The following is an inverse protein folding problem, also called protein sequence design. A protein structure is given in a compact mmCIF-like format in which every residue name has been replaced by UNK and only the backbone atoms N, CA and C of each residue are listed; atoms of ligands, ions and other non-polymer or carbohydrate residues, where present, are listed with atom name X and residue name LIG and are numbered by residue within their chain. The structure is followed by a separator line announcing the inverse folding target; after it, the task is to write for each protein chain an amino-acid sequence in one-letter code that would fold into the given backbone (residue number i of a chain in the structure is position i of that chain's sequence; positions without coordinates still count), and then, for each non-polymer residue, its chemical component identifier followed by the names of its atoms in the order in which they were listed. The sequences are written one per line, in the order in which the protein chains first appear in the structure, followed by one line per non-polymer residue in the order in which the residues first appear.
data_IF_556177926014
#
_entry.id   IF_556177926014
#
_cell.length_a   1.000
_cell.length_b   1.000
_cell.length_c   1.000
_cell.angle_alpha   90.00
_cell.angle_beta   90.00
_cell.angle_gamma   90.00
#
_symmetry.space_group_name_H-M   'P 1'
#
loop_
_entity.id
_entity.type
_entity.pdbx_description
1 polymer ?
#
# COMPACT_ATOMS: atom_id res chain seq x y z
N UNK A 1 -38.80 65.19 -5.09
CA UNK A 1 -37.71 65.83 -6.05
C UNK A 1 -36.68 65.08 -6.01
N UNK A 2 -36.52 64.71 -6.96
CA UNK A 2 -35.17 63.81 -7.99
C UNK A 2 -34.93 62.53 -6.83
N UNK A 3 -35.28 61.03 -7.20
CA UNK A 3 -34.38 60.60 -8.66
C UNK A 3 -33.08 60.76 -8.63
N UNK A 4 -32.41 59.14 -8.74
CA UNK A 4 -31.16 58.48 -8.86
C UNK A 4 -30.59 58.09 -7.52
N UNK A 5 -30.17 56.90 -7.31
CA UNK A 5 -29.11 56.48 -9.21
C UNK A 5 -28.93 55.02 -8.45
N UNK A 6 -28.73 53.81 -9.23
CA UNK A 6 -28.23 52.41 -9.39
C UNK A 6 -26.71 52.46 -9.45
N UNK A 7 -26.07 51.73 -8.55
CA UNK A 7 -24.86 51.18 -8.45
C UNK A 7 -24.58 49.95 -7.86
N UNK A 8 -24.83 49.23 -8.71
CA UNK A 8 -24.39 47.38 -8.50
C UNK A 8 -22.98 47.44 -8.58
N UNK A 9 -22.30 46.82 -7.98
CA UNK A 9 -20.99 46.67 -7.37
C UNK A 9 -20.63 44.91 -7.19
N UNK A 10 -20.46 44.32 -7.72
CA UNK A 10 -20.38 42.79 -7.83
C UNK A 10 -18.46 42.62 -7.91
N UNK A 11 -17.97 42.86 -6.51
CA UNK A 11 -16.92 42.69 -6.65
C UNK A 11 -16.67 41.02 -6.44
N UNK A 12 -16.25 40.85 -7.80
CA UNK A 12 -16.00 39.37 -8.31
C UNK A 12 -14.40 39.68 -7.98
N UNK A 13 -13.81 38.83 -6.54
CA UNK A 13 -11.90 38.82 -6.07
C UNK A 13 -12.07 37.14 -6.70
N UNK A 14 -11.21 37.37 -7.81
CA UNK A 14 -10.77 36.07 -8.43
C UNK A 14 -9.65 36.23 -7.91
N UNK A 15 -9.77 34.70 -6.30
CA UNK A 15 -8.56 34.41 -6.20
C UNK A 15 -8.28 33.34 -7.31
N UNK A 16 -7.70 33.41 -8.34
CA UNK A 16 -7.08 32.36 -8.91
C UNK A 16 -5.83 32.21 -7.65
N UNK A 17 -6.23 31.15 -6.84
CA UNK A 17 -5.13 30.18 -6.01
C UNK A 17 -4.98 29.37 -7.33
N UNK A 18 -3.58 29.61 -7.61
CA UNK A 18 -2.58 28.19 -8.55
C UNK A 18 -2.49 27.69 -7.85
N UNK A 19 -3.66 26.20 -7.46
CA UNK A 19 -2.94 24.93 -6.83
C UNK A 19 -1.56 24.64 -8.00
N UNK A 20 -0.99 25.09 -8.44
CA UNK A 20 0.38 24.30 -7.78
C UNK A 20 0.28 22.97 -7.29
N UNK A 21 -0.24 22.41 -8.33
CA UNK A 21 -0.27 20.35 -7.67
C UNK A 21 1.30 20.16 -7.41
N UNK A 22 1.83 20.45 -6.45
CA UNK A 22 2.93 19.38 -6.23
C UNK A 22 2.99 18.42 -6.58
N UNK A 23 3.10 17.89 -7.65
CA UNK A 23 3.59 16.62 -7.96
C UNK A 23 4.23 16.47 -7.07
N UNK A 24 3.99 14.96 -6.17
CA UNK A 24 5.14 14.49 -5.34
C UNK A 24 5.67 14.04 -5.79
N UNK A 25 7.77 14.37 -6.00
CA UNK A 25 8.26 13.48 -6.95
C UNK A 25 7.92 12.06 -6.59
N UNK A 26 8.29 11.38 -7.61
CA UNK A 26 8.33 9.85 -7.77
C UNK A 26 9.32 9.29 -6.71
N UNK A 27 8.52 8.61 -5.98
CA UNK A 27 9.17 8.38 -4.67
C UNK A 27 10.48 7.49 -5.01
N UNK A 28 11.80 7.80 -4.60
CA UNK A 28 12.74 7.12 -4.91
C UNK A 28 13.28 5.61 -4.99
N UNK A 29 13.71 5.04 -6.23
CA UNK A 29 14.34 3.93 -5.88
C UNK A 29 14.22 2.92 -4.89
N UNK A 30 12.93 2.23 -4.27
CA UNK A 30 13.38 1.30 -3.21
C UNK A 30 13.78 -0.21 -3.59
N UNK A 31 14.89 -0.71 -3.40
CA UNK A 31 15.49 -1.32 -3.73
C UNK A 31 15.10 -3.04 -3.99
N UNK A 32 14.05 -3.22 -4.96
CA UNK A 32 12.76 -4.33 -5.15
C UNK A 32 13.92 -5.41 -5.54
N UNK A 33 13.89 -5.98 -4.90
CA UNK A 33 14.34 -7.82 -5.13
C UNK A 33 13.58 -8.33 -5.91
N UNK A 34 14.13 -8.49 -6.85
CA UNK A 34 13.37 -9.31 -8.27
C UNK A 34 13.51 -10.90 -8.06
N UNK A 35 12.33 -11.15 -8.22
CA UNK A 35 12.36 -12.77 -7.70
C UNK A 35 11.62 -12.96 -8.92
N UNK A 36 12.30 -14.50 -9.34
CA UNK A 36 11.31 -15.23 -11.01
C UNK A 36 10.61 -16.01 -10.10
N UNK A 37 9.21 -16.35 -9.98
CA UNK A 37 8.18 -17.49 -9.98
C UNK A 37 7.33 -17.82 -10.83
N UNK A 38 6.54 -18.82 -10.64
CA UNK A 38 5.80 -19.28 -12.11
C UNK A 38 4.01 -19.36 -11.20
N UNK A 39 2.86 -18.71 -12.10
CA UNK A 39 1.74 -18.92 -11.97
C UNK A 39 1.51 -20.21 -11.66
N UNK A 40 0.10 -20.22 -11.31
CA UNK A 40 -0.81 -21.30 -11.56
C UNK A 40 -0.80 -22.05 -12.83
N UNK A 41 -0.70 -20.53 -13.84
CA UNK A 41 -0.66 -21.40 -15.00
C UNK A 41 0.32 -21.50 -16.00
N UNK A 42 1.55 -21.93 -15.39
CA UNK A 42 2.89 -22.08 -15.35
C UNK A 42 3.41 -21.26 -16.76
N UNK A 43 3.22 -19.48 -16.21
CA UNK A 43 3.77 -18.52 -16.58
C UNK A 43 4.75 -18.09 -15.81
N UNK A 44 6.19 -17.82 -16.11
CA UNK A 44 7.29 -16.77 -15.48
C UNK A 44 6.67 -15.50 -15.05
N UNK A 45 6.88 -15.40 -13.82
CA UNK A 45 6.29 -14.02 -13.14
C UNK A 45 7.89 -13.46 -12.62
N UNK A 46 8.00 -12.00 -12.87
CA UNK A 46 8.74 -11.32 -12.07
C UNK A 46 8.15 -10.73 -11.28
N UNK A 47 8.55 -10.81 -9.85
CA UNK A 47 7.76 -10.22 -8.78
C UNK A 47 9.16 -9.31 -8.00
N UNK A 48 8.45 -7.99 -7.57
CA UNK A 48 9.23 -6.72 -7.16
C UNK A 48 8.64 -6.97 -5.35
N UNK A 49 9.44 -7.05 -4.29
CA UNK A 49 9.21 -7.48 -3.21
C UNK A 49 9.66 -5.69 -2.82
N UNK A 50 8.31 -5.02 -2.28
CA UNK A 50 8.49 -4.06 -1.40
C UNK A 50 8.64 -4.38 0.16
N UNK A 51 9.73 -3.24 1.03
CA UNK A 51 9.99 -3.72 2.50
C UNK A 51 8.20 -3.70 2.68
N UNK A 52 8.65 -3.98 4.21
CA UNK A 52 7.41 -4.13 5.22
C UNK A 52 8.37 -2.73 6.65
N UNK A 53 7.14 -2.44 6.89
CA UNK A 53 7.65 -0.76 7.91
C UNK A 53 7.14 -1.51 8.96
N UNK A 54 8.60 -2.47 9.71
CA UNK A 54 7.93 -2.68 10.73
C UNK A 54 7.90 -2.24 12.49
N UNK A 55 7.66 -0.91 12.14
CA UNK A 55 7.71 0.39 12.62
C UNK A 55 6.55 0.93 13.27
N UNK A 56 5.70 0.67 11.63
CA UNK A 56 4.44 0.78 11.87
C UNK A 56 3.58 0.86 13.12
N UNK A 57 2.80 2.14 13.61
CA UNK A 57 1.79 2.16 14.87
C UNK A 57 0.47 3.14 14.42
N UNK A 58 -0.42 2.67 14.85
CA UNK A 58 -2.04 3.37 14.81
C UNK A 58 -2.16 3.94 15.77
N UNK A 59 -2.64 4.78 16.53
CA UNK A 59 -3.31 5.40 17.82
C UNK A 59 -4.95 5.39 17.77
N UNK A 60 -5.68 5.40 18.65
CA UNK A 60 -7.05 5.25 18.66
C UNK A 60 -7.29 4.88 19.92
N UNK A 61 -8.54 5.86 20.23
CA UNK A 61 -9.85 5.43 20.97
C UNK A 61 -10.39 4.70 20.83
N UNK A 62 -10.02 3.67 21.77
CA UNK A 62 -11.29 2.38 22.08
C UNK A 62 -12.33 3.35 23.11
N UNK A 63 -13.67 2.92 22.23
CA UNK A 63 -14.72 3.30 22.96
C UNK A 63 -15.33 2.77 24.12
N UNK A 64 -15.01 1.17 24.24
CA UNK A 64 -15.42 0.72 25.44
C UNK A 64 -14.79 1.08 26.96
N UNK A 65 -13.39 1.30 26.61
CA UNK A 65 -12.52 1.65 27.73
C UNK A 65 -12.50 3.22 27.89
N UNK A 66 -13.46 4.15 27.04
CA UNK A 66 -13.85 5.42 27.29
C UNK A 66 -14.92 5.95 28.02
N UNK A 67 -16.12 4.74 27.84
CA UNK A 67 -17.42 4.39 28.13
C UNK A 67 -17.08 3.46 29.72
N UNK A 68 -15.93 2.76 29.80
CA UNK A 68 -16.24 2.38 31.07
C UNK A 68 -15.86 2.92 32.25
N UNK A 69 -16.43 3.39 33.35
CA UNK A 69 -16.47 3.93 34.46
C UNK A 69 -15.57 4.03 35.27
N UNK A 70 -14.74 2.72 34.82
CA UNK A 70 -12.96 2.31 35.44
C UNK A 70 -12.39 3.14 34.41
N UNK A 71 -12.21 4.35 34.36
CA UNK A 71 -11.25 4.95 34.16
C UNK A 71 -10.42 5.59 35.16
N UNK A 72 -10.63 5.13 36.00
CA UNK A 72 -10.48 5.61 37.84
C UNK A 72 -10.09 4.25 38.58
N UNK A 73 -9.81 3.05 37.71
CA UNK A 73 -9.36 1.87 38.65
C UNK A 73 -7.72 1.84 39.35
N UNK A 74 -7.89 3.04 40.26
CA UNK A 74 -6.37 3.44 40.95
C UNK A 74 -5.99 4.80 40.22
N UNK A 75 -4.80 4.67 40.49
CA UNK A 75 -3.71 5.74 39.76
C UNK A 75 -3.57 6.04 38.52
N UNK A 76 -4.78 4.71 37.63
CA UNK A 76 -4.11 5.49 36.28
C UNK A 76 -5.45 5.54 35.30
N UNK A 77 -5.25 6.42 34.96
CA UNK A 77 -5.98 6.97 34.11
C UNK A 77 -5.93 6.73 32.33
N UNK A 78 -6.88 6.51 31.28
CA UNK A 78 -6.88 5.62 30.36
C UNK A 78 -6.30 6.73 28.89
N UNK A 79 -5.22 6.85 27.92
CA UNK A 79 -5.23 7.58 27.40
C UNK A 79 -5.80 7.09 25.83
N UNK A 80 -5.25 6.21 25.29
CA UNK A 80 -5.91 5.67 23.96
C UNK A 80 -4.92 4.33 24.13
N UNK A 81 -5.80 3.61 22.98
CA UNK A 81 -4.69 2.43 22.33
C UNK A 81 -4.38 2.61 21.27
N UNK A 82 -3.10 1.47 20.95
CA UNK A 82 -2.44 1.13 19.53
C UNK A 82 -2.29 0.10 19.48
N UNK A 83 -2.48 0.06 17.95
CA UNK A 83 -2.22 -1.10 16.88
C UNK A 83 -0.74 -1.08 16.55
N UNK A 84 0.58 -1.94 17.16
CA UNK A 84 1.61 -2.17 17.03
C UNK A 84 1.95 -3.30 15.82
N UNK A 85 2.61 -2.99 14.71
CA UNK A 85 2.91 -4.11 13.98
C UNK A 85 3.83 -5.08 14.24
N UNK A 86 3.65 -6.12 14.83
CA UNK A 86 4.67 -7.28 15.57
C UNK A 86 5.45 -8.14 14.56
N UNK A 87 4.57 -8.83 13.20
CA UNK A 87 4.92 -10.10 12.38
C UNK A 87 4.09 -9.82 11.44
N UNK A 88 4.64 -10.48 9.90
CA UNK A 88 3.77 -11.03 8.89
C UNK A 88 4.45 -12.46 8.21
N UNK A 89 3.43 -13.03 7.66
CA UNK A 89 3.66 -14.35 7.17
C UNK A 89 3.41 -14.45 5.75
N UNK A 90 4.28 -14.42 4.46
CA UNK A 90 2.92 -15.28 3.59
C UNK A 90 2.02 -16.56 3.71
N UNK A 91 0.81 -16.56 3.49
CA UNK A 91 0.42 -18.35 3.76
C UNK A 91 0.11 -18.44 2.16
N UNK A 92 -0.43 -17.97 1.02
CA UNK A 92 -0.41 -18.14 -0.23
C UNK A 92 -0.10 -17.14 -1.29
N UNK A 93 0.78 -17.73 -1.97
CA UNK A 93 1.43 -16.60 -3.20
C UNK A 93 0.33 -17.03 -4.55
N UNK A 94 0.09 -15.59 -4.97
CA UNK A 94 -0.98 -15.46 -6.24
C UNK A 94 -1.68 -15.72 -5.80
N UNK A 95 -2.80 -15.42 -4.58
CA UNK A 95 -4.04 -15.51 -4.11
C UNK A 95 -5.00 -15.43 -4.90
N UNK A 96 -4.97 -14.36 -5.66
CA UNK A 96 -5.96 -13.82 -6.39
C UNK A 96 -5.21 -13.31 -8.06
N UNK A 97 -6.00 -13.63 -8.72
CA UNK A 97 -5.79 -12.98 -10.52
C UNK A 97 -5.47 -11.76 -10.75
N UNK A 98 -4.10 -11.92 -11.39
CA UNK A 98 -3.47 -10.46 -11.69
C UNK A 98 -4.44 -9.42 -12.16
N UNK A 99 -4.67 -8.30 -12.04
CA UNK A 99 -5.36 -7.12 -12.89
C UNK A 99 -4.72 -6.22 -13.66
N UNK A 100 -5.49 -5.15 -13.95
CA UNK A 100 -4.86 -3.93 -15.13
C UNK A 100 -3.56 -4.29 -15.63
N UNK A 101 -3.51 -5.57 -16.31
CA UNK A 101 -2.59 -5.75 -17.33
C UNK A 101 -2.03 -4.72 -18.31
N UNK A 102 -1.21 -3.95 -18.45
CA UNK A 102 -0.37 -3.10 -19.41
C UNK A 102 0.56 -3.32 -19.99
N UNK A 103 0.53 -3.79 -21.70
CA UNK A 103 1.94 -3.63 -22.68
C UNK A 103 2.90 -2.69 -22.25
N UNK A 104 3.52 -3.65 -22.12
CA UNK A 104 5.24 -2.80 -21.97
C UNK A 104 6.13 -2.72 -23.66
N UNK A 105 6.35 -3.87 -23.94
CA UNK A 105 7.26 -3.86 -25.16
C UNK A 105 7.15 -5.42 -25.59
N UNK A 106 7.20 -5.70 -27.54
CA UNK A 106 7.91 -6.31 -28.02
C UNK A 106 8.80 -6.91 -28.07
N UNK A 107 9.77 -8.08 -27.80
CA UNK A 107 11.42 -8.17 -27.50
C UNK A 107 11.13 -9.65 -28.73
N UNK A 108 11.76 -9.35 -30.16
CA UNK A 108 12.44 -11.04 -30.99
C UNK A 108 12.83 -11.50 -30.50
N UNK A 109 12.76 -12.40 -31.03
CA UNK A 109 14.07 -14.11 -30.86
C UNK A 109 15.60 -13.58 -31.16
N UNK A 110 16.02 -13.55 -30.22
CA UNK A 110 17.63 -13.18 -30.12
C UNK A 110 18.12 -11.80 -30.11
N UNK A 111 16.66 -10.44 -29.73
CA UNK A 111 17.46 -9.60 -29.62
C UNK A 111 16.77 -8.88 -28.57
N UNK A 112 17.33 -7.75 -28.40
CA UNK A 112 17.31 -6.94 -26.80
C UNK A 112 16.20 -5.65 -26.75
N UNK A 113 15.58 -4.89 -26.58
CA UNK A 113 14.73 -4.11 -26.44
C UNK A 113 14.87 -3.08 -25.19
N UNK A 114 15.60 -1.79 -25.31
CA UNK A 114 15.50 -0.99 -24.13
C UNK A 114 14.56 -0.03 -24.32
N UNK A 115 13.57 0.20 -23.32
CA UNK A 115 12.43 1.51 -23.24
C UNK A 115 12.43 2.36 -22.40
N UNK A 116 11.97 3.37 -22.38
CA UNK A 116 11.42 4.11 -20.81
C UNK A 116 10.76 4.92 -21.04
N UNK A 117 9.42 3.95 -21.27
CA UNK A 117 7.66 4.28 -21.00
C UNK A 117 7.40 4.06 -19.58
N UNK A 118 7.02 5.30 -19.27
CA UNK A 118 5.87 5.54 -18.07
C UNK A 118 4.92 4.42 -18.27
N UNK A 119 4.37 3.32 -17.45
CA UNK A 119 3.86 2.51 -17.44
C UNK A 119 2.96 2.35 -16.11
N UNK A 120 2.04 3.17 -15.85
CA UNK A 120 0.98 2.97 -14.53
C UNK A 120 0.04 2.28 -14.14
N UNK A 121 0.20 1.28 -13.07
CA UNK A 121 -1.07 0.40 -12.68
C UNK A 121 -1.31 0.35 -11.30
N UNK A 122 -2.45 0.10 -10.97
CA UNK A 122 -2.84 0.28 -9.45
C UNK A 122 -4.02 -0.81 -9.09
N UNK A 123 -3.18 -1.30 -7.96
CA UNK A 123 -4.16 -1.74 -7.22
C UNK A 123 -4.17 -2.13 -5.54
N UNK A 124 -5.37 -1.77 -4.99
CA UNK A 124 -5.95 -1.97 -3.58
C UNK A 124 -5.91 -3.27 -2.73
N UNK A 125 -5.09 -3.34 -1.67
CA UNK A 125 -5.44 -4.21 -0.92
C UNK A 125 -6.37 -4.71 -0.69
N UNK A 126 -6.92 -6.21 -0.33
CA UNK A 126 -8.31 -6.71 0.18
C UNK A 126 -7.93 -7.01 1.24
N UNK A 127 -9.19 -7.02 2.20
CA UNK A 127 -9.31 -7.65 3.80
C UNK A 127 -9.92 -9.04 3.54
N UNK A 128 -9.96 -9.81 4.13
CA UNK A 128 -10.33 -11.00 4.37
C UNK A 128 -11.38 -10.71 5.84
N UNK A 129 -12.26 -11.21 6.08
CA UNK A 129 -13.43 -11.05 6.79
C UNK A 129 -13.62 -9.82 7.56
N UNK A 130 -14.25 -9.53 8.86
CA UNK A 130 -14.61 -8.66 9.42
C UNK A 130 -13.49 -8.13 10.15
N UNK A 131 -12.80 -6.79 9.49
CA UNK A 131 -11.57 -5.70 10.10
C UNK A 131 -11.93 -5.14 10.49
N UNK A 132 -11.07 -4.42 11.63
CA UNK A 132 -11.99 -2.91 11.82
C UNK A 132 -10.83 -1.87 11.10
N UNK A 133 -11.50 -0.55 11.32
CA UNK A 133 -10.75 0.39 10.19
C UNK A 133 -9.29 0.65 10.77
N UNK A 134 -9.18 0.70 12.19
CA UNK A 134 -8.01 0.75 13.12
C UNK A 134 -6.77 -0.20 12.87
N UNK A 135 -7.15 -1.56 12.12
CA UNK A 135 -6.57 -2.59 11.81
C UNK A 135 -6.12 -2.36 10.45
N UNK A 136 -7.10 -1.73 9.47
CA UNK A 136 -6.60 -1.38 8.25
C UNK A 136 -6.19 -0.72 8.01
N UNK A 137 -5.94 0.32 8.81
CA UNK A 137 -4.68 1.04 8.38
C UNK A 137 -3.42 1.12 9.18
N UNK A 138 -3.58 0.12 10.07
CA UNK A 138 -2.42 -0.39 10.70
C UNK A 138 -1.40 -1.45 9.55
N UNK A 139 -2.43 -2.10 9.41
CA UNK A 139 -1.86 -3.05 8.15
C UNK A 139 -1.71 -2.27 6.71
N UNK A 140 -2.35 -1.24 6.60
CA UNK A 140 -1.77 -0.64 5.50
C UNK A 140 -0.52 0.23 5.45
N UNK A 141 -0.31 0.77 6.63
CA UNK A 141 0.98 1.63 6.83
C UNK A 141 2.22 0.57 7.16
N UNK A 142 2.10 -0.55 7.33
CA UNK A 142 2.88 -1.74 7.97
C UNK A 142 3.56 -1.96 5.92
N UNK A 143 2.90 -2.12 5.29
CA UNK A 143 3.17 -2.26 4.16
C UNK A 143 3.10 -1.23 3.25
N UNK A 144 3.21 -0.20 3.66
CA UNK A 144 3.87 0.66 3.15
C UNK A 144 2.60 1.59 2.08
N UNK A 145 1.32 0.89 2.23
CA UNK A 145 0.49 2.05 1.53
C UNK A 145 -0.34 2.95 1.73
N UNK A 146 -0.90 3.70 0.72
CA UNK A 146 -1.59 5.08 1.14
C UNK A 146 -2.74 4.58 2.00
N UNK A 147 -3.42 5.58 2.30
CA UNK A 147 -4.41 5.47 3.54
C UNK A 147 -5.72 4.91 2.85
N UNK A 148 -5.90 4.81 1.74
CA UNK A 148 -6.74 3.64 1.15
C UNK A 148 -6.31 2.59 0.53
N UNK A 149 -5.51 2.02 0.94
CA UNK A 149 -4.66 0.52 1.08
C UNK A 149 -4.41 0.31 -0.51
N UNK A 150 -4.26 2.22 -1.54
CA UNK A 150 -3.88 1.11 -2.91
C UNK A 150 -2.16 1.09 -3.16
N UNK A 151 -2.06 0.58 -3.66
CA UNK A 151 -0.40 0.33 -4.11
C UNK A 151 -0.81 0.83 -5.67
N UNK A 152 -0.40 1.97 -6.41
CA UNK A 152 0.31 2.72 -7.06
C UNK A 152 1.81 2.33 -7.89
N UNK A 153 1.71 1.57 -8.96
CA UNK A 153 3.11 1.05 -9.30
C UNK A 153 3.20 1.63 -10.85
N UNK A 154 4.02 2.87 -10.67
CA UNK A 154 4.95 3.04 -11.78
C UNK A 154 6.27 2.64 -12.26
N UNK A 155 5.98 1.91 -13.70
CA UNK A 155 7.85 1.37 -14.55
C UNK A 155 8.02 2.41 -15.27
N UNK A 156 9.38 3.25 -14.26
CA UNK A 156 9.81 4.30 -15.31
C UNK A 156 11.26 4.45 -15.55
N UNK A 157 11.61 3.10 -15.22
CA UNK A 157 13.10 2.99 -15.76
C UNK A 157 13.32 2.68 -16.92
N UNK A 158 14.41 3.13 -17.60
CA UNK A 158 15.03 2.62 -18.62
C UNK A 158 15.48 0.95 -18.81
N UNK A 159 14.66 -0.09 -18.85
CA UNK A 159 15.01 -0.91 -18.66
C UNK A 159 14.94 -1.66 -19.53
N UNK A 160 16.19 -3.15 -19.90
CA UNK A 160 16.66 -3.68 -21.50
C UNK A 160 15.91 -5.04 -20.99
N UNK A 161 14.94 -5.37 -21.78
CA UNK A 161 13.92 -6.47 -22.08
C UNK A 161 14.90 -6.98 -22.87
N UNK A 162 15.19 -9.00 -22.65
CA UNK A 162 15.45 -10.04 -23.81
C UNK A 162 14.69 -10.76 -23.86
N UNK A 163 14.36 -10.97 -24.74
CA UNK A 163 13.62 -12.32 -25.33
C UNK A 163 13.68 -13.64 -24.08
N UNK A 164 12.63 -13.98 -23.66
CA UNK A 164 12.50 -14.82 -22.46
C UNK A 164 12.86 -15.83 -22.27
N UNK A 165 13.76 -17.43 -21.51
CA UNK A 165 14.31 -18.03 -22.01
C UNK A 165 13.25 -19.04 -21.83
N UNK A 166 12.30 -19.15 -20.64
CA UNK A 166 11.29 -19.66 -20.83
C UNK A 166 10.49 -19.79 -22.12
N UNK A 167 10.63 -19.28 -22.94
CA UNK A 167 9.82 -19.18 -24.43
C UNK A 167 10.68 -19.63 -25.18
N UNK A 168 11.84 -19.99 -24.89
CA UNK A 168 12.74 -20.48 -26.16
C UNK A 168 12.30 -21.99 -26.67
N UNK A 169 11.97 -22.76 -25.72
CA UNK A 169 11.67 -24.15 -26.48
C UNK A 169 9.84 -24.37 -26.06
N UNK A 170 9.67 -23.52 -26.66
CA UNK A 170 7.62 -23.41 -26.98
C UNK A 170 7.63 -22.48 -28.42
N UNK A 171 8.62 -22.61 -29.02
CA UNK A 171 8.54 -22.87 -30.57
C UNK A 171 8.21 -20.76 -31.10
N UNK A 172 8.06 -19.69 -30.17
CA UNK A 172 7.53 -18.82 -29.98
C UNK A 172 9.01 -18.09 -30.62
N UNK A 173 8.44 -16.76 -31.57
CA UNK A 173 9.08 -15.63 -32.26
C UNK A 173 9.63 -14.27 -31.94
N UNK A 174 8.43 -14.11 -31.09
CA UNK A 174 8.31 -12.93 -30.36
C UNK A 174 7.89 -13.13 -28.72
N UNK A 175 8.59 -12.11 -28.04
CA UNK A 175 7.88 -12.43 -26.21
C UNK A 175 7.56 -10.69 -25.99
N UNK A 176 6.27 -10.82 -25.86
CA UNK A 176 5.47 -9.32 -25.43
C UNK A 176 5.41 -9.58 -23.97
N UNK A 177 6.49 -8.31 -23.44
CA UNK A 177 6.40 -8.00 -21.89
C UNK A 177 4.85 -7.26 -21.54
N UNK A 178 4.32 -7.87 -20.01
CA UNK A 178 3.31 -6.92 -19.46
C UNK A 178 3.46 -6.64 -18.05
N UNK A 179 2.71 -5.63 -17.69
CA UNK A 179 3.19 -5.42 -15.83
C UNK A 179 1.34 -5.22 -15.62
N UNK A 180 1.30 -5.83 -14.41
CA UNK A 180 0.18 -6.11 -13.83
C UNK A 180 0.24 -6.19 -12.59
N UNK A 181 -0.78 -6.24 -11.38
CA UNK A 181 -0.92 -5.99 -10.28
C UNK A 181 -1.23 -7.77 -9.84
N UNK A 182 -0.66 -8.23 -9.06
CA UNK A 182 -0.69 -9.86 -8.28
C UNK A 182 -0.79 -9.26 -7.09
N UNK A 183 -1.46 -10.35 -6.18
CA UNK A 183 -1.67 -10.33 -4.96
C UNK A 183 -1.31 -11.68 -4.21
N UNK A 184 -0.47 -11.35 -3.19
CA UNK A 184 0.20 -12.92 -2.43
C UNK A 184 -0.72 -11.73 -1.04
N UNK A 185 -1.08 -13.42 -0.11
CA UNK A 185 -2.23 -13.21 0.74
C UNK A 185 -1.31 -13.83 2.10
N UNK A 186 -1.03 -12.08 3.18
CA UNK A 186 -0.67 -12.54 4.33
C UNK A 186 -1.52 -12.57 5.37
N UNK A 187 -0.96 -13.25 6.40
CA UNK A 187 -1.59 -13.32 7.55
C UNK A 187 -0.64 -12.35 8.84
N UNK A 188 -0.94 -11.01 8.89
CA UNK A 188 -0.24 -9.83 9.97
C UNK A 188 -1.10 -10.07 10.90
N UNK A 189 -0.28 -10.15 12.22
CA UNK A 189 0.16 -10.03 13.51
C UNK A 189 0.01 -8.37 14.07
N UNK A 190 -0.78 -8.33 14.78
CA UNK A 190 -0.81 -6.84 15.40
C UNK A 190 -0.92 -6.98 17.05
N UNK A 191 -0.32 -6.19 17.64
CA UNK A 191 -0.27 -5.92 18.96
C UNK A 191 -0.65 -5.21 19.21
N UNK A 192 -2.40 -5.64 19.90
CA UNK A 192 -2.77 -4.13 20.87
C UNK A 192 -2.75 -3.85 22.11
N UNK A 193 -2.40 -2.63 22.28
CA UNK A 193 -1.18 -1.88 23.81
C UNK A 193 -2.26 -0.96 23.93
N UNK A 194 -2.60 -1.11 25.41
CA UNK A 194 -3.89 0.01 25.85
C UNK A 194 -2.50 0.88 26.61
N UNK A 195 -2.78 2.58 26.67
CA UNK A 195 -1.62 3.40 27.21
C UNK A 195 -2.25 4.14 28.31
N UNK A 196 -1.91 3.83 29.13
CA UNK A 196 -2.83 4.66 30.22
C UNK A 196 -1.40 5.84 31.10
N UNK A 197 -2.55 6.74 31.49
CA UNK A 197 -1.12 7.65 32.83
C UNK A 197 -1.48 7.31 34.12
N UNK A 198 -0.01 7.16 34.61
CA UNK A 198 0.09 6.40 35.88
C UNK A 198 0.47 7.62 36.87
N UNK A 199 0.02 7.81 38.13
CA UNK A 199 0.82 9.03 39.10
C UNK A 199 1.49 7.98 39.73
N UNK A 200 2.82 8.66 39.67
CA UNK A 200 4.16 7.85 40.41
C UNK A 200 4.57 9.07 41.72
N UNK A 201 3.91 8.94 42.79
CA UNK A 201 4.17 9.45 44.05
C UNK A 201 4.05 11.03 43.97
N UNK A 202 4.68 11.52 44.24
CA UNK A 202 5.13 13.15 43.91
C UNK A 202 5.67 13.89 42.97
N UNK A 203 6.49 12.60 41.93
CA UNK A 203 7.42 12.87 40.73
C UNK A 203 6.39 13.44 39.64
N UNK A 204 5.33 13.13 39.62
CA UNK A 204 3.97 13.63 38.03
C UNK A 204 3.42 12.67 37.79
N UNK A 205 3.08 12.10 36.14
CA UNK A 205 2.68 11.07 35.95
C UNK A 205 3.77 10.57 34.70
N UNK A 206 3.91 9.45 34.47
CA UNK A 206 4.13 8.60 33.66
C UNK A 206 3.34 7.56 32.55
N UNK A 207 3.52 7.62 31.38
CA UNK A 207 2.78 6.59 30.58
C UNK A 207 3.15 5.55 30.98
N UNK A 208 1.94 4.51 31.08
CA UNK A 208 2.56 3.18 31.26
C UNK A 208 1.71 2.61 29.66
N UNK A 209 2.29 1.05 29.32
CA UNK A 209 1.77 0.54 28.06
C UNK A 209 1.56 -0.96 28.50
N UNK A 210 0.45 -1.50 28.36
CA UNK A 210 -0.21 -2.41 28.81
C UNK A 210 -0.77 -3.27 27.60
N UNK A 211 0.00 -4.42 27.26
CA UNK A 211 -0.47 -5.13 26.24
C UNK A 211 -1.79 -6.26 26.63
N UNK A 212 -2.74 -6.10 25.38
CA UNK A 212 -4.24 -6.36 25.76
C UNK A 212 -4.45 -7.85 24.73
N UNK A 213 -3.76 -7.92 23.74
CA UNK A 213 -4.22 -8.95 22.80
C UNK A 213 -3.28 -8.77 21.70
N UNK A 214 -3.07 -10.10 20.79
CA UNK A 214 -2.49 -10.23 19.83
C UNK A 214 -3.91 -10.13 18.71
N UNK A 215 -4.12 -9.81 17.36
CA UNK A 215 -5.18 -9.24 16.40
C UNK A 215 -4.15 -9.48 15.38
N UNK A 216 -5.33 -11.35 15.11
CA UNK A 216 -4.43 -11.45 13.47
C UNK A 216 -5.20 -10.72 12.30
N UNK A 217 -4.50 -10.63 11.02
CA UNK A 217 -5.24 -9.75 10.01
C UNK A 217 -5.40 -10.59 8.25
N UNK A 218 -6.22 -10.71 7.85
CA UNK A 218 -5.40 -11.65 6.55
C UNK A 218 -6.05 -10.66 5.81
N UNK A 219 -4.99 -10.09 4.59
CA UNK A 219 -5.02 -9.47 3.63
C UNK A 219 -4.34 -10.20 2.29
N UNK A 220 -5.03 -9.63 1.31
CA UNK A 220 -4.35 -9.72 -0.30
C UNK A 220 -3.51 -8.62 -0.32
N UNK A 221 -2.15 -8.79 -0.49
CA UNK A 221 -1.32 -7.69 -0.71
C UNK A 221 -0.79 -7.32 -2.02
N UNK A 222 -1.32 -5.89 -2.71
CA UNK A 222 -1.23 -6.06 -4.08
C UNK A 222 0.37 -5.79 -4.09
N UNK A 223 0.93 -6.66 -5.22
CA UNK A 223 3.11 -6.57 -5.37
C UNK A 223 2.85 -6.19 -6.82
N UNK A 224 3.55 -5.63 -7.46
CA UNK A 224 3.58 -5.58 -8.59
C UNK A 224 5.30 -7.19 -9.32
N UNK A 225 4.12 -7.26 -10.89
CA UNK A 225 3.87 -8.36 -11.20
C UNK A 225 4.55 -7.91 -12.99
N UNK A 226 5.53 -8.56 -13.05
CA UNK A 226 5.89 -8.40 -14.96
C UNK A 226 5.74 -9.81 -15.14
N UNK A 227 5.67 -10.35 -16.44
CA UNK A 227 5.31 -11.00 -17.08
C UNK A 227 5.76 -11.40 -18.85
N UNK A 228 6.64 -12.27 -19.36
CA UNK A 228 6.39 -12.40 -20.54
C UNK A 228 5.73 -13.27 -21.03
N UNK A 229 4.94 -13.58 -22.60
CA UNK A 229 4.16 -14.04 -23.14
C UNK A 229 4.58 -14.09 -24.26
N UNK A 230 4.60 -15.32 -24.56
CA UNK A 230 4.98 -16.19 -25.85
C UNK A 230 4.09 -15.62 -26.86
N UNK A 231 4.37 -15.04 -28.19
CA UNK A 231 3.61 -15.13 -29.52
C UNK A 231 4.11 -15.19 -31.21
N UNK A 232 3.58 -15.84 -32.00
CA UNK A 232 3.96 -16.39 -33.37
C UNK A 232 3.49 -14.80 -33.79
N UNK A 233 4.48 -13.97 -34.75
CA UNK A 233 3.79 -12.90 -35.49
C UNK A 233 5.09 -13.28 -36.63
#
# INVERSE_FOLDING_TARGET
MKKFSVITMIIAILFSSSLSAFAAPPTSNQRTTRIESVDAEGNTMIEYLTPIDTTAEVKFFDEEKLNSKSVMSGDRTYLYSLYRYDYSQIIQHNSKSKINDKFICSVPLGKTFTTTKTVQTSGSISFEGSVDSNQKEAVNKSFGLNAQGSLTVTVQQSETYAFHDSLLNKGFNVCDYYLAVGFDKYKVVLKKIDVYQVKVGNWGFQTEEVFDKNVDVLAHRPKKVEYPVGVNR
#
